data_IF_404652910794
#
_entry.id   IF_404652910794
#
_cell.length_a   1.000
_cell.length_b   1.000
_cell.length_c   1.000
_cell.angle_alpha   90.00
_cell.angle_beta   90.00
_cell.angle_gamma   90.00
#
_symmetry.space_group_name_H-M   'P 1'
#
loop_
_entity.id
_entity.type
_entity.pdbx_description
1 polymer ?
#
# COMPACT_ATOMS: atom_id res chain seq x y z
N UNK A 1 92.35 29.13 -6.39
CA UNK A 1 91.78 29.98 -6.09
C UNK A 1 90.46 30.35 -5.80
N UNK A 2 90.36 29.95 -4.02
CA UNK A 2 89.26 30.89 -3.22
C UNK A 2 87.81 30.61 -3.73
N UNK A 3 86.84 30.06 -3.03
CA UNK A 3 86.82 29.87 -1.45
C UNK A 3 86.15 29.33 -0.83
N UNK A 4 86.06 28.94 0.27
CA UNK A 4 84.92 27.77 0.83
C UNK A 4 84.05 28.88 1.45
N UNK A 5 82.81 28.50 1.87
CA UNK A 5 81.57 28.94 2.47
C UNK A 5 81.09 27.92 2.64
N UNK A 6 80.60 28.25 3.90
CA UNK A 6 80.59 27.45 5.68
C UNK A 6 78.92 27.29 5.35
N UNK A 7 78.85 26.02 5.78
CA UNK A 7 77.11 25.30 5.94
C UNK A 7 76.87 25.89 7.48
N UNK A 8 75.48 26.32 7.40
CA UNK A 8 74.79 26.29 8.68
C UNK A 8 74.59 25.69 9.46
N UNK A 9 75.34 25.50 10.81
CA UNK A 9 74.35 23.88 11.67
C UNK A 9 72.94 24.03 11.70
N UNK A 10 72.25 23.08 12.15
CA UNK A 10 71.42 22.27 12.21
C UNK A 10 70.94 22.54 14.24
N UNK A 11 70.38 23.62 14.45
CA UNK A 11 69.66 23.89 15.62
C UNK A 11 68.52 22.71 15.98
N UNK A 12 68.86 21.45 17.37
CA UNK A 12 67.93 20.79 17.17
C UNK A 12 67.23 21.75 18.35
N UNK A 13 65.85 22.02 17.84
CA UNK A 13 64.98 22.65 19.30
C UNK A 13 63.80 20.94 19.10
N UNK A 14 64.73 20.16 20.24
CA UNK A 14 63.55 19.13 21.27
C UNK A 14 62.96 19.66 22.18
N UNK A 15 61.64 19.95 21.88
CA UNK A 15 60.99 19.91 23.40
C UNK A 15 60.01 21.30 23.26
N UNK A 16 59.14 21.12 22.93
CA UNK A 16 57.93 21.71 23.44
C UNK A 16 56.46 20.89 23.16
N UNK A 17 56.15 20.85 21.64
CA UNK A 17 55.26 20.21 21.04
C UNK A 17 54.27 19.15 21.34
N UNK A 18 55.03 18.44 22.19
CA UNK A 18 54.28 17.13 22.79
C UNK A 18 52.81 17.40 23.76
N UNK A 19 53.40 18.71 24.67
CA UNK A 19 52.19 18.82 25.60
C UNK A 19 50.88 19.70 24.68
N UNK A 20 50.73 20.31 23.96
CA UNK A 20 49.77 21.04 23.06
C UNK A 20 48.88 19.71 21.96
N UNK A 21 49.76 18.77 21.43
CA UNK A 21 48.84 17.55 21.23
C UNK A 21 47.78 17.17 21.87
N UNK A 22 48.20 16.92 23.31
CA UNK A 22 47.20 15.99 23.78
C UNK A 22 46.01 17.00 24.79
N UNK A 23 46.25 18.15 24.85
CA UNK A 23 45.04 18.76 24.78
C UNK A 23 44.45 19.11 23.80
N UNK A 24 44.43 19.18 23.13
CA UNK A 24 43.71 19.67 21.57
C UNK A 24 43.20 17.66 21.14
N UNK A 25 43.94 16.83 21.25
CA UNK A 25 43.22 15.60 21.63
C UNK A 25 42.13 15.12 22.24
N UNK A 26 41.76 15.61 23.66
CA UNK A 26 41.11 15.93 24.82
C UNK A 26 40.16 16.85 24.66
N UNK A 27 40.24 18.05 23.97
CA UNK A 27 39.02 18.87 23.56
C UNK A 27 38.56 18.34 22.40
N UNK A 28 39.26 17.83 21.49
CA UNK A 28 38.04 17.14 20.43
C UNK A 28 37.35 15.71 20.67
N UNK A 29 37.86 15.38 21.68
CA UNK A 29 37.36 14.20 22.00
C UNK A 29 35.99 14.29 23.17
N UNK A 30 36.18 15.87 23.80
CA UNK A 30 35.04 15.98 24.70
C UNK A 30 34.04 16.66 23.64
N UNK A 31 34.25 17.50 22.78
CA UNK A 31 33.36 17.97 21.53
C UNK A 31 32.30 16.71 20.81
N UNK A 32 33.08 15.74 20.44
CA UNK A 32 32.85 14.41 19.63
C UNK A 32 31.93 13.99 20.84
N UNK A 33 31.87 13.42 22.24
CA UNK A 33 31.67 13.12 23.04
C UNK A 33 29.71 13.93 23.58
N UNK A 34 29.93 15.63 23.53
CA UNK A 34 28.91 15.79 23.70
C UNK A 34 28.26 15.94 22.45
N UNK A 35 29.03 16.09 21.16
CA UNK A 35 27.71 15.92 20.33
C UNK A 35 27.06 14.60 20.01
N UNK A 36 27.29 13.71 20.41
CA UNK A 36 26.85 12.44 20.71
C UNK A 36 25.76 12.38 21.77
N UNK A 37 26.01 13.03 22.80
CA UNK A 37 25.10 13.06 23.72
C UNK A 37 23.94 14.33 23.56
N UNK A 38 23.98 15.10 22.89
CA UNK A 38 23.25 15.85 22.38
C UNK A 38 21.82 15.38 21.44
N UNK A 39 23.54 14.80 19.78
CA UNK A 39 22.13 13.74 19.48
C UNK A 39 21.50 12.80 19.83
N UNK A 40 22.00 12.04 20.44
CA UNK A 40 21.32 10.90 21.33
C UNK A 40 20.23 11.68 22.23
N UNK A 41 20.36 12.92 22.60
CA UNK A 41 19.35 13.50 23.37
C UNK A 41 17.99 14.08 22.56
N UNK A 42 18.72 14.20 21.51
CA UNK A 42 17.65 14.54 20.03
C UNK A 42 16.53 13.84 20.05
N UNK A 43 17.80 12.66 19.51
CA UNK A 43 16.68 11.11 18.94
C UNK A 43 15.71 11.11 20.21
N UNK A 44 16.18 10.79 21.42
CA UNK A 44 15.30 10.54 22.81
C UNK A 44 14.13 11.50 22.92
N UNK A 45 14.36 12.58 22.12
CA UNK A 45 13.82 13.82 23.13
C UNK A 45 12.63 13.58 21.64
N UNK A 46 12.42 13.74 20.57
CA UNK A 46 12.08 13.71 19.27
C UNK A 46 10.96 12.19 19.97
N UNK A 47 11.99 11.11 20.51
CA UNK A 47 10.14 10.35 21.19
C UNK A 47 10.22 10.15 22.31
N UNK A 48 10.02 11.45 22.99
CA UNK A 48 9.55 11.59 24.11
C UNK A 48 8.47 13.07 24.03
N UNK A 49 8.70 14.10 22.99
CA UNK A 49 7.71 14.83 22.62
C UNK A 49 6.68 14.11 21.90
N UNK A 50 7.29 13.51 20.88
CA UNK A 50 6.27 12.32 20.17
C UNK A 50 5.39 11.71 21.55
N UNK A 51 4.06 11.71 21.50
CA UNK A 51 3.13 11.31 22.31
C UNK A 51 3.49 9.61 21.87
N UNK A 52 4.24 9.06 22.62
CA UNK A 52 3.92 7.67 22.31
C UNK A 52 2.79 7.05 22.92
N UNK A 53 2.50 6.89 21.85
CA UNK A 53 1.36 6.29 21.63
C UNK A 53 1.75 4.99 21.33
N UNK A 54 1.90 4.29 22.48
CA UNK A 54 2.09 2.92 21.86
C UNK A 54 0.97 2.30 20.93
N UNK A 55 1.01 2.78 19.94
CA UNK A 55 -0.34 2.62 18.74
C UNK A 55 0.05 1.09 18.08
N UNK A 56 -1.07 -0.03 18.31
CA UNK A 56 -0.45 -1.45 17.89
C UNK A 56 -0.38 -1.12 16.39
N UNK A 57 0.93 -1.86 16.17
CA UNK A 57 1.84 -1.77 14.95
C UNK A 57 1.25 -3.43 13.95
N UNK A 58 1.34 -3.66 12.71
CA UNK A 58 1.07 -4.59 12.28
C UNK A 58 2.37 -5.22 12.31
N UNK A 59 2.10 -6.50 12.93
CA UNK A 59 3.27 -7.40 12.52
C UNK A 59 3.15 -8.61 12.15
N UNK A 60 4.26 -9.56 11.99
CA UNK A 60 4.57 -10.80 11.10
C UNK A 60 4.05 -11.95 12.57
N UNK A 61 3.32 -12.64 12.35
CA UNK A 61 3.04 -13.94 13.16
C UNK A 61 4.31 -15.53 12.77
N UNK A 62 4.23 -16.35 13.87
CA UNK A 62 5.14 -17.83 13.41
C UNK A 62 3.73 -18.33 12.47
N UNK A 63 2.81 -18.15 12.63
CA UNK A 63 1.70 -19.23 12.48
C UNK A 63 0.49 -18.09 11.30
N UNK A 64 -0.13 -19.24 10.82
CA UNK A 64 -1.21 -18.13 10.13
C UNK A 64 -2.44 -18.00 10.92
N UNK A 65 -2.46 -16.86 10.75
CA UNK A 65 -3.66 -16.13 11.48
C UNK A 65 -4.87 -16.18 10.51
N UNK A 66 -4.92 -16.51 9.74
CA UNK A 66 -5.84 -16.50 8.28
C UNK A 66 -6.30 -17.54 7.72
N UNK A 67 -6.77 -17.74 7.04
CA UNK A 67 -6.88 -18.86 6.34
C UNK A 67 -7.09 -18.41 4.99
N UNK A 68 -6.24 -19.90 4.29
CA UNK A 68 -5.83 -19.12 2.85
C UNK A 68 -6.80 -20.22 1.70
N UNK A 69 -7.48 -19.52 1.70
CA UNK A 69 -8.51 -19.97 0.68
C UNK A 69 -8.31 -19.79 -1.12
N UNK A 70 -8.60 -20.32 -1.75
CA UNK A 70 -8.24 -20.75 -3.33
C UNK A 70 -9.73 -20.15 -4.29
N UNK A 71 -9.12 -19.46 -5.07
CA UNK A 71 -9.93 -18.37 -6.28
C UNK A 71 -10.10 -19.02 -7.62
N UNK A 72 -9.72 -18.31 -8.76
CA UNK A 72 -9.37 -18.64 -9.83
C UNK A 72 -8.66 -20.37 -10.11
N UNK A 73 -9.26 -20.86 -10.99
CA UNK A 73 -7.52 -22.02 -11.21
C UNK A 73 -6.83 -22.80 -9.61
N UNK A 74 -7.90 -22.60 -8.92
CA UNK A 74 -6.99 -22.75 -7.26
C UNK A 74 -6.32 -22.15 -6.95
N UNK A 75 -6.14 -21.39 -7.25
CA UNK A 75 -4.67 -20.10 -6.84
C UNK A 75 -4.90 -19.35 -5.57
N UNK A 76 -3.98 -19.86 -4.47
CA UNK A 76 -4.53 -19.06 -3.25
C UNK A 76 -4.33 -18.05 -2.88
N UNK A 77 -5.18 -17.46 -2.12
CA UNK A 77 -5.90 -15.90 -1.78
C UNK A 77 -6.38 -15.75 -0.38
N UNK A 78 -5.78 -15.19 0.19
CA UNK A 78 -6.39 -14.87 1.78
C UNK A 78 -7.30 -13.69 1.88
N UNK A 79 -8.60 -13.23 2.82
CA UNK A 79 -8.95 -12.01 2.58
C UNK A 79 -9.13 -11.85 4.01
N UNK A 80 -8.54 -10.61 4.25
CA UNK A 80 -8.61 -10.13 5.51
C UNK A 80 -9.34 -9.24 6.14
N UNK A 81 -10.32 -8.88 6.90
CA UNK A 81 -11.29 -7.99 7.12
C UNK A 81 -10.83 -7.24 8.71
N UNK A 82 -11.07 -5.81 8.43
CA UNK A 82 -11.12 -5.04 9.62
C UNK A 82 -11.80 -3.93 9.82
N UNK A 83 -11.97 -2.86 10.20
CA UNK A 83 -12.35 -1.61 10.04
C UNK A 83 -12.02 -0.53 10.97
N UNK A 84 -12.43 0.58 9.89
CA UNK A 84 -11.79 2.22 10.71
C UNK A 84 -12.57 1.98 11.82
N UNK A 85 -11.97 2.72 12.87
CA UNK A 85 -12.32 3.55 13.77
C UNK A 85 -13.61 4.75 13.55
N UNK A 86 -14.41 4.89 14.15
CA UNK A 86 -15.46 5.92 14.22
C UNK A 86 -14.81 7.37 13.81
N UNK A 87 -13.66 8.25 14.72
CA UNK A 87 -13.28 9.24 14.52
C UNK A 87 -12.39 9.43 13.18
N UNK A 88 -12.16 7.93 12.51
CA UNK A 88 -11.07 8.21 11.52
C UNK A 88 -12.44 7.85 10.13
N UNK A 89 -13.07 7.25 10.40
CA UNK A 89 -14.35 7.40 9.44
C UNK A 89 -14.77 8.96 9.21
N UNK A 90 -15.10 10.00 10.51
CA UNK A 90 -16.19 10.59 10.28
C UNK A 90 -15.01 11.93 9.49
N UNK A 91 -13.76 11.84 10.06
CA UNK A 91 -13.15 12.21 9.82
C UNK A 91 -12.61 12.20 7.73
N UNK A 92 -12.45 11.13 7.16
CA UNK A 92 -12.55 10.58 6.07
C UNK A 92 -14.17 11.47 5.31
N UNK A 93 -15.36 11.51 6.22
CA UNK A 93 -16.53 11.93 5.28
C UNK A 93 -16.52 13.58 5.66
N UNK A 94 -15.66 14.09 6.12
CA UNK A 94 -15.12 15.46 6.25
C UNK A 94 -14.42 16.06 4.81
N UNK A 95 -14.04 15.17 4.07
CA UNK A 95 -13.11 15.66 2.39
C UNK A 95 -14.25 15.91 2.33
N UNK A 96 -14.29 17.25 0.48
CA UNK A 96 -14.95 17.51 -0.22
C UNK A 96 -15.58 16.25 -0.77
N UNK A 97 -14.82 15.77 -1.23
CA UNK A 97 -15.29 14.14 -2.17
C UNK A 97 -16.19 13.51 -1.65
N UNK A 98 -16.25 13.76 -0.13
CA UNK A 98 -17.07 12.85 0.34
C UNK A 98 -18.48 13.38 1.09
N UNK A 99 -18.26 14.78 1.53
CA UNK A 99 -19.60 15.84 1.73
C UNK A 99 -20.33 16.38 0.67
N UNK A 100 -19.62 16.31 -0.62
CA UNK A 100 -19.93 17.66 -1.54
C UNK A 100 -21.67 17.15 -1.70
N UNK A 101 -22.33 18.29 -2.23
CA UNK A 101 -24.00 18.22 -2.56
C UNK A 101 -23.88 17.29 -3.83
N UNK A 102 -24.75 16.76 -5.28
CA UNK A 102 -25.03 15.98 -6.09
C UNK A 102 -24.24 16.92 -7.03
N UNK A 103 -25.23 18.29 -7.06
CA UNK A 103 -24.47 18.94 -8.18
C UNK A 103 -23.20 19.34 -8.47
N UNK A 104 -22.35 19.02 -7.09
CA UNK A 104 -20.90 18.98 -7.12
C UNK A 104 -20.52 18.37 -7.48
N UNK A 105 -20.67 16.91 -7.56
CA UNK A 105 -19.99 15.78 -7.82
C UNK A 105 -19.75 15.50 -9.70
N UNK A 106 -20.38 16.33 -10.65
CA UNK A 106 -20.67 16.54 -12.15
C UNK A 106 -19.16 17.85 -12.27
N UNK A 107 -18.91 18.43 -11.62
CA UNK A 107 -17.83 18.94 -12.03
C UNK A 107 -16.58 18.86 -10.86
N UNK A 108 -16.57 17.85 -10.17
CA UNK A 108 -15.04 17.63 -9.39
C UNK A 108 -14.38 17.02 -10.01
N UNK A 109 -12.95 17.13 -10.26
CA UNK A 109 -12.02 16.98 -10.73
C UNK A 109 -11.23 15.35 -10.96
N UNK A 110 -11.83 14.94 -11.74
CA UNK A 110 -11.06 13.35 -11.93
C UNK A 110 -12.11 12.36 -12.15
N UNK A 111 -13.51 13.06 -11.60
CA UNK A 111 -14.45 12.26 -11.24
C UNK A 111 -14.75 11.76 -12.86
N UNK A 112 -15.22 10.77 -13.13
CA UNK A 112 -15.76 10.46 -14.62
C UNK A 112 -17.19 10.02 -14.38
N UNK A 113 -18.26 10.04 -15.14
CA UNK A 113 -19.74 9.74 -14.68
C UNK A 113 -19.84 8.77 -16.01
N UNK A 114 -20.27 7.54 -16.04
CA UNK A 114 -19.84 6.12 -16.64
C UNK A 114 -21.11 5.69 -16.92
N UNK A 115 -22.13 6.46 -16.31
CA UNK A 115 -23.55 5.86 -16.46
C UNK A 115 -24.72 6.72 -16.57
N UNK A 116 -25.62 6.74 -17.75
CA UNK A 116 -26.43 7.27 -17.76
C UNK A 116 -27.69 7.00 -16.60
N UNK A 117 -28.48 8.08 -16.61
CA UNK A 117 -29.65 7.53 -15.84
C UNK A 117 -30.46 5.89 -16.19
N UNK A 118 -31.11 5.73 -15.12
CA UNK A 118 -31.15 5.96 -13.54
C UNK A 118 -29.76 5.41 -12.79
N UNK A 119 -28.95 4.81 -13.31
CA UNK A 119 -27.99 4.63 -12.39
C UNK A 119 -26.88 5.35 -12.21
N UNK A 120 -26.57 6.22 -11.15
CA UNK A 120 -25.39 7.32 -11.31
C UNK A 120 -23.99 6.07 -10.49
N UNK A 121 -23.49 5.99 -11.35
CA UNK A 121 -21.53 5.52 -11.04
C UNK A 121 -21.00 6.24 -11.33
N UNK A 122 -20.75 6.66 -10.36
CA UNK A 122 -19.06 8.02 -10.79
C UNK A 122 -17.76 7.37 -10.34
N UNK A 123 -16.61 6.67 -10.94
CA UNK A 123 -15.31 6.82 -10.56
C UNK A 123 -14.15 7.61 -10.93
N UNK A 124 -13.71 8.13 -9.87
CA UNK A 124 -12.65 8.96 -9.78
C UNK A 124 -11.21 7.77 -9.78
N UNK A 125 -10.19 8.61 -10.66
CA UNK A 125 -9.26 7.59 -10.58
C UNK A 125 -8.06 8.82 -9.95
N UNK A 126 -6.94 8.59 -8.86
CA UNK A 126 -6.28 9.22 -8.31
C UNK A 126 -5.24 8.19 -7.99
N UNK A 127 -4.11 8.88 -7.31
CA UNK A 127 -2.78 7.94 -6.27
C UNK A 127 -2.48 8.44 -5.29
N UNK A 128 -2.39 7.52 -4.47
CA UNK A 128 -2.17 8.01 -2.90
C UNK A 128 -0.05 8.13 -2.25
N UNK A 129 0.32 8.31 -3.82
CA UNK A 129 1.99 8.78 -3.51
C UNK A 129 1.90 10.28 -2.65
N UNK A 130 3.07 10.48 -1.87
CA UNK A 130 3.33 11.55 -1.31
C UNK A 130 3.51 12.44 -1.63
N UNK A 131 3.89 12.54 -3.21
CA UNK A 131 3.73 14.04 -3.99
C UNK A 131 2.42 14.12 -4.44
N UNK A 132 1.98 15.68 -4.43
CA UNK A 132 1.17 16.56 -4.76
C UNK A 132 1.12 16.91 -6.42
N UNK A 133 2.27 16.12 -7.23
CA UNK A 133 1.87 15.99 -8.62
C UNK A 133 1.30 15.03 -9.29
N UNK A 134 1.05 15.07 -10.46
CA UNK A 134 0.08 13.83 -10.91
C UNK A 134 1.18 12.96 -11.27
N UNK A 135 0.94 11.41 -11.29
CA UNK A 135 1.78 10.68 -11.83
C UNK A 135 1.06 10.09 -12.90
N UNK A 136 1.99 10.17 -13.89
CA UNK A 136 1.79 8.57 -15.02
C UNK A 136 1.33 7.26 -14.72
N UNK A 137 0.42 7.02 -15.10
CA UNK A 137 0.41 5.59 -14.63
C UNK A 137 -0.99 4.91 -15.28
N UNK A 138 -1.27 3.82 -15.58
CA UNK A 138 -2.26 2.55 -16.62
C UNK A 138 -3.94 3.34 -15.55
N UNK A 139 -4.55 3.13 -16.85
CA UNK A 139 -6.30 3.54 -15.93
C UNK A 139 -6.44 1.79 -15.66
N UNK A 140 -7.06 1.76 -14.59
CA UNK A 140 -7.39 0.91 -14.33
C UNK A 140 -9.12 0.26 -14.77
N UNK A 141 -9.69 0.95 -15.16
CA UNK A 141 -10.50 0.75 -16.34
C UNK A 141 -10.24 0.11 -17.68
N UNK A 142 -10.63 -0.97 -18.00
CA UNK A 142 -10.26 -2.16 -19.54
C UNK A 142 -11.08 -1.36 -20.38
N UNK A 143 -11.48 -0.65 -20.21
CA UNK A 143 -12.53 0.34 -21.75
C UNK A 143 -11.70 1.36 -22.16
N UNK A 144 -10.91 1.89 -21.20
CA UNK A 144 -10.00 2.97 -21.56
C UNK A 144 -8.85 2.75 -21.60
N UNK A 145 -7.88 1.66 -20.40
CA UNK A 145 -6.79 0.52 -20.74
C UNK A 145 -5.77 1.93 -21.43
N UNK A 146 -5.75 2.62 -21.13
CA UNK A 146 -4.03 3.47 -21.49
C UNK A 146 -3.54 4.66 -20.04
N UNK A 147 -2.54 4.79 -20.56
CA UNK A 147 -1.72 5.24 -19.45
C UNK A 147 -2.28 6.61 -19.71
N UNK A 148 -2.30 7.95 -18.56
CA UNK A 148 -2.72 8.79 -18.33
C UNK A 148 -2.08 9.23 -17.07
N UNK A 149 -2.16 10.95 -16.94
CA UNK A 149 -2.19 11.91 -15.67
C UNK A 149 -2.82 11.77 -14.53
N UNK A 150 -2.87 10.40 -13.66
CA UNK A 150 -3.39 10.51 -12.05
C UNK A 150 -3.11 11.45 -11.81
N UNK A 151 -4.73 12.50 -11.09
CA UNK A 151 -4.17 13.53 -9.99
C UNK A 151 -4.11 12.63 -8.58
N UNK A 152 -3.28 13.99 -8.02
CA UNK A 152 -3.20 13.20 -6.72
C UNK A 152 -4.17 12.78 -5.84
N UNK A 153 -5.19 11.93 -5.16
CA UNK A 153 -6.14 12.47 -4.00
C UNK A 153 -6.01 12.85 -2.83
N UNK A 154 -7.18 13.20 -2.73
CA UNK A 154 -6.90 14.49 -1.05
C UNK A 154 -5.72 14.38 -0.31
N UNK A 155 -5.59 15.49 0.48
CA UNK A 155 -3.95 15.69 1.49
C UNK A 155 -4.40 14.29 2.36
N UNK A 156 -5.77 14.18 3.03
CA UNK A 156 -6.07 13.30 4.49
C UNK A 156 -6.05 12.20 3.45
N UNK A 157 -6.85 11.82 2.64
CA UNK A 157 -6.90 10.46 1.97
C UNK A 157 -5.26 10.10 1.46
N UNK A 158 -4.38 10.65 0.83
CA UNK A 158 -2.87 10.18 0.57
C UNK A 158 -2.23 9.87 1.90
N UNK A 159 -2.46 10.80 2.93
CA UNK A 159 -1.98 10.73 4.70
C UNK A 159 -2.72 8.86 5.13
N UNK A 160 -3.49 8.68 4.76
CA UNK A 160 -4.18 7.39 5.43
C UNK A 160 -3.57 6.08 4.53
N UNK A 161 -3.53 6.12 3.24
CA UNK A 161 -2.12 5.23 2.72
C UNK A 161 -1.07 4.68 3.03
N UNK A 162 -0.77 6.19 3.57
CA UNK A 162 0.87 6.41 4.02
C UNK A 162 0.90 5.98 5.18
N UNK A 163 -0.16 5.91 6.19
CA UNK A 163 -0.36 5.48 7.34
C UNK A 163 -0.23 4.20 7.46
N UNK A 164 -1.12 3.25 6.51
CA UNK A 164 -1.21 2.42 6.31
C UNK A 164 -0.22 1.76 6.25
N UNK A 165 0.40 1.96 4.94
CA UNK A 165 1.93 1.17 4.77
C UNK A 165 2.60 1.48 5.95
N UNK A 166 3.04 2.87 6.72
CA UNK A 166 3.95 2.79 7.69
C UNK A 166 3.86 1.68 8.74
N UNK A 167 2.37 2.06 9.07
CA UNK A 167 2.08 0.75 10.21
C UNK A 167 1.95 -0.22 10.31
N UNK A 168 1.87 -1.21 8.93
CA UNK A 168 1.75 -2.30 8.44
C UNK A 168 3.43 -2.61 7.70
N UNK A 169 4.85 -2.14 8.05
CA UNK A 169 6.02 -1.68 7.26
C UNK A 169 6.42 -3.28 7.60
N UNK A 170 6.32 -3.43 8.84
CA UNK A 170 7.02 -5.15 8.96
C UNK A 170 6.44 -6.30 8.07
N UNK A 171 5.00 -6.08 7.71
CA UNK A 171 4.56 -7.17 7.17
C UNK A 171 4.60 -6.91 5.55
N UNK A 172 5.01 -5.91 5.10
CA UNK A 172 5.20 -5.35 3.81
C UNK A 172 7.03 -5.79 3.23
N UNK A 173 7.51 -5.30 4.66
CA UNK A 173 9.28 -5.54 4.29
C UNK A 173 9.25 -7.11 4.09
N UNK A 174 8.66 -7.99 5.13
CA UNK A 174 8.43 -9.51 4.85
C UNK A 174 7.64 -9.88 3.77
N UNK A 175 6.69 -9.43 2.89
CA UNK A 175 6.66 -9.69 1.85
C UNK A 175 7.51 -9.43 0.39
N UNK A 176 8.00 -8.39 0.55
CA UNK A 176 8.84 -8.22 0.06
C UNK A 176 10.23 -9.07 -0.25
N UNK A 177 11.21 -9.14 1.16
CA UNK A 177 12.04 -10.00 1.47
C UNK A 177 11.85 -11.69 0.64
N UNK A 178 10.45 -11.99 0.77
CA UNK A 178 9.98 -13.26 0.83
C UNK A 178 9.82 -13.54 -0.81
N UNK A 179 9.51 -12.98 -1.51
CA UNK A 179 9.72 -12.44 -3.11
C UNK A 179 10.65 -11.95 -3.49
N UNK A 180 11.73 -11.65 -3.03
CA UNK A 180 13.18 -11.58 -3.32
C UNK A 180 13.41 -12.82 -3.18
N UNK A 181 13.29 -13.81 -2.11
CA UNK A 181 14.04 -14.89 -1.53
C UNK A 181 12.80 -16.19 -3.00
N UNK A 182 11.60 -15.74 -2.76
CA UNK A 182 11.75 -16.75 -3.94
C UNK A 182 11.76 -16.55 -5.31
N UNK A 183 12.06 -15.62 -5.90
CA UNK A 183 12.26 -15.06 -7.40
C UNK A 183 14.06 -15.62 -7.45
N UNK A 184 13.85 -16.30 -8.99
CA UNK A 184 15.24 -16.46 -9.59
C UNK A 184 16.14 -15.82 -9.98
N UNK A 185 15.53 -14.63 -10.10
CA UNK A 185 16.93 -13.57 -10.65
C UNK A 185 17.92 -13.95 -9.69
N UNK A 186 18.73 -14.15 -9.12
CA UNK A 186 19.64 -14.59 -8.06
C UNK A 186 20.62 -15.34 -8.56
N UNK A 187 19.96 -16.63 -9.21
CA UNK A 187 21.06 -17.63 -10.10
C UNK A 187 20.72 -17.03 -11.82
N UNK A 188 19.63 -16.58 -12.35
CA UNK A 188 19.67 -16.21 -14.16
C UNK A 188 20.22 -15.24 -14.26
N UNK A 189 19.92 -14.09 -13.41
CA UNK A 189 19.98 -12.63 -13.64
C UNK A 189 18.81 -12.43 -14.77
N UNK A 190 17.63 -12.89 -14.85
CA UNK A 190 16.52 -12.61 -15.96
C UNK A 190 15.17 -12.05 -14.30
N UNK A 191 14.92 -11.28 -14.88
CA UNK A 191 13.72 -10.57 -13.74
C UNK A 191 12.92 -11.52 -13.93
N UNK A 192 12.09 -12.36 -12.85
CA UNK A 192 10.19 -12.80 -13.07
C UNK A 192 9.68 -12.26 -12.16
N UNK A 193 8.19 -12.52 -12.22
CA UNK A 193 7.23 -11.47 -11.48
C UNK A 193 7.56 -11.62 -9.93
N UNK A 194 8.04 -12.51 -9.28
CA UNK A 194 8.33 -11.85 -7.58
C UNK A 194 9.26 -10.74 -7.55
N UNK A 195 10.53 -10.86 -8.42
CA UNK A 195 11.22 -9.91 -8.71
C UNK A 195 10.34 -8.61 -9.07
N UNK A 196 9.41 -8.54 -10.03
CA UNK A 196 9.07 -7.53 -10.65
C UNK A 196 7.63 -6.49 -9.21
N UNK A 197 7.09 -7.99 -8.34
CA UNK A 197 6.17 -7.36 -7.62
C UNK A 197 7.33 -6.59 -6.48
N UNK A 198 8.20 -7.55 -5.76
CA UNK A 198 8.61 -6.74 -4.59
C UNK A 198 9.45 -5.34 -4.90
N UNK A 199 10.06 -5.27 -6.27
CA UNK A 199 10.33 -4.15 -6.77
C UNK A 199 9.34 -2.69 -6.65
N UNK A 200 7.89 -2.98 -6.85
CA UNK A 200 6.69 -2.16 -6.35
C UNK A 200 6.81 -2.63 -5.21
N UNK A 201 6.20 -3.12 -4.37
CA UNK A 201 6.69 -2.60 -3.19
C UNK A 201 7.87 -1.91 -2.62
N UNK A 202 8.84 -2.19 -2.70
CA UNK A 202 10.00 -1.11 -2.19
C UNK A 202 9.96 0.06 -2.50
N UNK A 203 9.58 0.27 -3.87
CA UNK A 203 9.03 1.44 -4.25
C UNK A 203 7.79 2.55 -3.53
N UNK A 204 7.18 1.56 -2.84
CA UNK A 204 6.06 1.61 -2.17
C UNK A 204 5.06 2.64 -3.02
N UNK A 205 5.13 1.81 -4.62
CA UNK A 205 3.56 1.66 -4.84
C UNK A 205 2.07 0.76 -4.41
N UNK A 206 2.51 0.09 -3.15
CA UNK A 206 1.36 -0.79 -2.67
C UNK A 206 0.29 0.22 -2.46
N UNK A 207 -0.94 0.38 -3.17
CA UNK A 207 -2.08 1.09 -2.79
C UNK A 207 -1.93 2.30 -3.37
N UNK A 208 -0.82 2.36 -4.24
CA UNK A 208 -0.59 3.66 -5.03
C UNK A 208 -1.78 4.47 -5.72
N UNK A 209 -2.30 3.18 -6.45
CA UNK A 209 -3.42 3.19 -7.42
C UNK A 209 -4.90 3.46 -6.71
N UNK A 210 -5.53 4.33 -7.19
CA UNK A 210 -6.78 4.42 -5.83
C UNK A 210 -8.05 4.89 -7.28
N UNK A 211 -8.93 3.95 -7.26
CA UNK A 211 -10.34 4.28 -7.84
C UNK A 211 -11.43 4.64 -6.38
N UNK A 212 -11.62 5.49 -6.85
CA UNK A 212 -13.09 6.03 -5.87
C UNK A 212 -14.57 5.79 -6.36
N UNK A 213 -14.88 4.98 -6.05
CA UNK A 213 -16.55 5.16 -6.48
C UNK A 213 -17.08 5.40 -5.49
N UNK A 214 -18.35 5.82 -6.47
CA UNK A 214 -19.86 6.84 -6.10
C UNK A 214 -20.75 6.05 -6.50
N UNK A 215 -21.81 5.29 -5.53
CA UNK A 215 -23.07 4.86 -6.45
C UNK A 215 -24.13 5.49 -5.90
N UNK A 216 -25.11 5.65 -6.54
CA UNK A 216 -26.86 5.69 -5.95
C UNK A 216 -27.59 5.34 -7.11
N UNK A 217 -29.35 5.89 -6.81
CA UNK A 217 -30.20 5.71 -7.67
C UNK A 217 -30.45 3.68 -7.38
N UNK A 218 -30.51 3.32 -8.54
CA UNK A 218 -30.83 2.17 -9.17
C UNK A 218 -29.27 1.22 -8.49
N UNK A 219 -29.72 -0.05 -7.63
CA UNK A 219 -29.10 -1.00 -7.76
C UNK A 219 -28.53 -1.90 -9.22
N UNK A 220 -27.75 -2.84 -8.51
CA UNK A 220 -27.36 -3.86 -9.99
C UNK A 220 -27.74 -5.03 -9.94
N UNK A 221 -28.27 -5.62 -9.59
CA UNK A 221 -29.21 -6.62 -9.04
C UNK A 221 -28.90 -7.54 -10.18
N UNK A 222 -29.53 -7.24 -11.25
CA UNK A 222 -30.05 -7.32 -12.94
C UNK A 222 -28.37 -8.08 -13.36
N UNK A 223 -27.58 -7.14 -12.84
CA UNK A 223 -26.11 -7.35 -13.48
C UNK A 223 -25.49 -8.51 -12.71
N UNK A 224 -25.94 -8.54 -11.26
CA UNK A 224 -25.49 -9.75 -10.49
C UNK A 224 -26.40 -11.68 -10.93
N UNK A 225 -27.49 -10.97 -11.41
CA UNK A 225 -28.37 -12.26 -11.60
C UNK A 225 -27.58 -12.71 -13.05
N UNK A 226 -27.94 -11.86 -14.35
CA UNK A 226 -27.11 -11.86 -15.52
C UNK A 226 -25.90 -12.52 -15.65
N UNK A 227 -25.29 -12.32 -14.67
CA UNK A 227 -23.20 -12.62 -14.85
C UNK A 227 -22.38 -11.53 -15.22
N UNK A 228 -23.24 -10.67 -15.88
CA UNK A 228 -22.11 -9.34 -16.04
C UNK A 228 -21.50 -9.15 -15.25
N UNK A 229 -22.24 -8.73 -13.78
CA UNK A 229 -21.22 -8.38 -12.55
C UNK A 229 -20.00 -9.02 -12.44
N UNK A 230 -19.99 -10.12 -12.67
CA UNK A 230 -19.21 -11.02 -12.04
C UNK A 230 -17.76 -10.95 -13.23
N UNK A 231 -16.40 -10.75 -12.40
CA UNK A 231 -15.10 -10.53 -12.72
C UNK A 231 -13.73 -10.93 -12.32
N UNK A 232 -12.98 -10.64 -12.77
CA UNK A 232 -11.85 -10.76 -12.10
C UNK A 232 -10.94 -9.21 -12.49
N UNK A 233 -10.38 -8.85 -11.44
CA UNK A 233 -9.23 -7.65 -11.55
C UNK A 233 -8.31 -7.79 -12.13
N UNK A 234 -7.46 -6.74 -12.50
CA UNK A 234 -6.17 -6.93 -13.65
C UNK A 234 -5.03 -7.10 -12.49
N UNK A 235 -3.88 -7.01 -12.65
CA UNK A 235 -2.82 -7.40 -11.78
C UNK A 235 -2.22 -6.16 -11.00
N UNK A 236 -2.57 -5.48 -11.03
CA UNK A 236 -2.68 -4.29 -10.33
C UNK A 236 -3.14 -4.41 -8.48
N UNK A 237 -4.51 -5.23 -9.15
CA UNK A 237 -5.21 -6.12 -7.96
C UNK A 237 -4.30 -7.45 -7.46
N UNK A 238 -2.93 -7.29 -7.57
CA UNK A 238 -3.01 -8.71 -6.15
C UNK A 238 -2.59 -8.64 -4.99
N UNK A 239 -2.74 -6.91 -4.68
CA UNK A 239 -2.83 -6.69 -3.31
C UNK A 239 -3.88 -5.17 -3.95
N UNK A 240 -5.10 -5.84 -3.17
CA UNK A 240 -6.69 -4.58 -3.16
C UNK A 240 -6.78 -4.76 -2.22
N UNK A 241 -6.50 -3.01 -1.39
CA UNK A 241 -6.97 -2.95 -0.12
C UNK A 241 -8.57 -1.99 -0.35
N UNK A 242 -9.51 -2.63 0.02
CA UNK A 242 -10.70 -1.59 -0.02
C UNK A 242 -11.69 -1.21 0.64
N UNK A 243 -11.84 -0.07 1.09
CA UNK A 243 -12.69 1.02 2.28
C UNK A 243 -13.87 1.60 1.99
N UNK A 244 -15.29 0.77 2.17
CA UNK A 244 -16.39 1.78 2.23
C UNK A 244 -16.59 2.65 3.58
N UNK A 245 -16.91 3.79 3.38
CA UNK A 245 -17.10 4.79 3.84
C UNK A 245 -18.44 5.34 3.89
N UNK A 246 -19.44 5.19 2.81
CA UNK A 246 -20.71 5.41 3.06
C UNK A 246 -21.77 4.45 2.24
N UNK A 247 -23.04 4.24 2.94
CA UNK A 247 -23.47 3.02 2.47
C UNK A 247 -23.18 1.91 2.34
N UNK A 248 -24.26 1.00 1.60
CA UNK A 248 -23.72 -0.59 2.31
C UNK A 248 -23.72 -1.35 0.59
N UNK A 249 -23.04 -2.00 0.84
CA UNK A 249 -22.24 -2.89 -0.47
C UNK A 249 -22.70 -4.41 0.21
N UNK A 250 -22.42 -5.43 -1.08
CA UNK A 250 -22.12 -6.57 -0.74
C UNK A 250 -21.36 -7.07 -1.50
N UNK A 251 -19.97 -7.77 -1.12
CA UNK A 251 -19.06 -8.42 -1.70
C UNK A 251 -19.64 -10.16 -2.52
N UNK A 252 -19.49 -9.97 -3.46
CA UNK A 252 -20.03 -11.75 -3.57
C UNK A 252 -18.35 -12.24 -4.20
N UNK A 253 -18.20 -12.98 -3.98
CA UNK A 253 -16.97 -13.30 -4.50
C UNK A 253 -17.31 -15.47 -4.44
N UNK A 254 -16.30 -15.90 -5.39
CA UNK A 254 -16.38 -17.42 -5.69
C UNK A 254 -14.89 -17.66 -5.40
N UNK A 255 -14.97 -18.56 -4.41
CA UNK A 255 -13.55 -19.43 -3.96
C UNK A 255 -14.03 -20.59 -2.91
N UNK A 256 -12.82 -21.46 -3.25
CA UNK A 256 -12.60 -22.95 -2.30
C UNK A 256 -12.15 -22.85 -1.00
N UNK A 257 -13.08 -22.84 0.14
CA UNK A 257 -12.83 -22.71 1.47
C UNK A 257 -11.86 -24.38 2.03
N UNK A 258 -11.05 -25.03 1.78
CA UNK A 258 -10.48 -26.31 2.45
C UNK A 258 -10.74 -26.36 3.36
N UNK A 259 -11.96 -27.37 3.64
CA UNK A 259 -12.69 -28.07 4.73
C UNK A 259 -11.09 -28.85 5.52
N UNK A 260 -11.32 -28.94 6.69
CA UNK A 260 -10.33 -29.56 7.52
C UNK A 260 -9.95 -31.02 7.00
N UNK A 261 -11.42 -31.96 6.13
CA UNK A 261 -10.52 -32.83 5.11
C UNK A 261 -9.72 -33.09 4.57
N UNK A 262 -8.79 -32.75 4.58
CA UNK A 262 -7.34 -32.84 3.55
C UNK A 262 -7.34 -34.08 2.57
N UNK A 263 -8.00 -35.23 2.81
CA UNK A 263 -7.87 -36.74 2.55
C UNK A 263 -8.40 -36.72 1.25
N UNK A 264 -9.36 -36.09 0.79
CA UNK A 264 -10.15 -36.10 -0.79
C UNK A 264 -9.57 -35.45 -1.64
N UNK A 265 -8.45 -35.18 -2.01
CA UNK A 265 -7.40 -34.52 -2.54
C UNK A 265 -7.98 -34.90 -3.85
N UNK A 266 -8.78 -35.81 -4.43
CA UNK A 266 -8.95 -36.58 -6.21
C UNK A 266 -10.30 -35.53 -6.67
N UNK A 267 -11.15 -34.81 -5.64
CA UNK A 267 -12.28 -34.11 -6.49
C UNK A 267 -11.98 -32.65 -6.30
N UNK A 268 -12.22 -31.92 -6.99
CA UNK A 268 -11.93 -30.31 -6.51
C UNK A 268 -13.36 -30.08 -6.43
N UNK A 269 -13.59 -29.21 -5.28
CA UNK A 269 -14.95 -29.03 -4.67
C UNK A 269 -15.16 -27.93 -5.55
N UNK A 270 -16.36 -27.73 -6.04
CA UNK A 270 -16.48 -26.62 -7.20
C UNK A 270 -16.63 -25.57 -5.62
N UNK A 271 -15.86 -24.09 -6.40
CA UNK A 271 -15.77 -22.96 -5.66
C UNK A 271 -17.38 -22.21 -5.24
N UNK A 272 -17.59 -22.56 -3.83
CA UNK A 272 -18.91 -21.97 -3.17
C UNK A 272 -18.97 -20.30 -3.55
N UNK A 273 -20.20 -19.63 -3.58
CA UNK A 273 -20.10 -17.94 -3.22
C UNK A 273 -20.18 -17.71 -1.91
N UNK A 274 -19.69 -16.47 -1.77
CA UNK A 274 -19.40 -16.21 -0.48
C UNK A 274 -19.86 -14.58 -0.34
N UNK A 275 -20.61 -14.20 0.78
CA UNK A 275 -21.34 -12.98 0.66
C UNK A 275 -20.74 -12.34 1.63
N UNK A 276 -19.79 -11.36 1.36
CA UNK A 276 -19.61 -10.22 2.42
C UNK A 276 -19.98 -9.12 2.36
N UNK A 277 -20.52 -8.62 3.44
CA UNK A 277 -21.19 -7.18 3.68
C UNK A 277 -20.38 -5.89 3.79
N UNK A 278 -20.59 -4.77 3.24
CA UNK A 278 -19.78 -4.34 3.60
C UNK A 278 -20.17 -2.38 3.60
N UNK A 279 -20.29 -2.83 5.12
CA UNK A 279 -21.02 -1.33 6.13
C UNK A 279 -19.80 -0.21 5.95
N UNK A 280 -20.70 1.18 6.54
CA UNK A 280 -19.36 2.19 6.51
C UNK A 280 -18.18 1.72 8.01
N UNK A 281 -16.97 2.27 6.85
CA UNK A 281 -15.75 1.85 7.85
C UNK A 281 -15.27 0.38 7.67
N UNK A 282 -15.84 -0.50 6.96
CA UNK A 282 -15.52 -1.70 6.89
C UNK A 282 -14.24 -1.34 5.92
N UNK A 283 -13.22 -2.65 5.91
CA UNK A 283 -11.77 -2.56 5.11
C UNK A 283 -11.43 -4.27 4.86
N UNK A 284 -11.36 -3.94 3.73
CA UNK A 284 -10.25 -5.75 3.27
C UNK A 284 -9.31 -5.13 2.61
N UNK A 285 -9.05 -6.30 3.34
CA UNK A 285 -7.13 -6.52 2.19
C UNK A 285 -7.49 -8.07 1.42
N UNK A 286 -7.28 -7.90 0.23
CA UNK A 286 -7.20 -9.15 -0.53
C UNK A 286 -6.57 -8.96 -1.82
N UNK A 287 -6.66 -10.07 -2.85
CA UNK A 287 -6.53 -10.43 -3.98
C UNK A 287 -7.17 -10.81 -5.03
N UNK A 288 -8.02 -9.55 -5.30
CA UNK A 288 -9.09 -10.11 -6.31
C UNK A 288 -8.79 -10.24 -7.87
N UNK A 289 -7.55 -9.47 -8.09
CA UNK A 289 -7.43 -10.97 -9.62
C UNK A 289 -7.23 -12.53 -9.05
N UNK A 290 -6.94 -12.54 -8.08
CA UNK A 290 -6.94 -14.16 -8.01
C UNK A 290 -8.49 -15.01 -7.89
N UNK A 291 -9.48 -14.18 -7.66
CA UNK A 291 -11.04 -14.44 -7.38
C UNK A 291 -11.84 -13.93 -8.30
N UNK A 292 -13.03 -14.53 -8.37
CA UNK A 292 -14.48 -13.92 -9.35
C UNK A 292 -15.01 -13.37 -8.30
N UNK A 293 -15.37 -12.09 -8.34
CA UNK A 293 -16.21 -11.18 -7.98
C UNK A 293 -16.84 -9.96 -8.09
N UNK A 294 -17.68 -9.59 -7.83
CA UNK A 294 -18.89 -9.02 -8.42
C UNK A 294 -19.34 -7.87 -7.13
N UNK A 295 -19.40 -6.40 -6.60
CA UNK A 295 -20.27 -5.97 -5.78
C UNK A 295 -21.49 -5.11 -6.10
N UNK A 296 -22.66 -6.19 -5.45
CA UNK A 296 -23.71 -5.54 -5.12
C UNK A 296 -23.99 -4.82 -4.57
N UNK A 297 -24.63 -3.44 -5.14
CA UNK A 297 -25.43 -2.31 -4.95
C UNK A 297 -26.95 -1.91 -4.94
N UNK A 298 -27.42 -1.69 -3.94
CA UNK A 298 -28.89 -1.90 -3.63
C UNK A 298 -29.08 -0.30 -3.99
N UNK A 299 -30.43 0.05 -4.20
CA UNK A 299 -31.33 1.20 -4.39
C UNK A 299 -30.91 2.34 -2.84
N UNK A 300 -30.80 3.19 -3.23
CA UNK A 300 -30.39 4.33 -2.41
C UNK A 300 -30.16 5.30 -3.15
N UNK A 301 -30.65 6.88 -2.18
CA UNK A 301 -30.53 7.89 -2.82
C UNK A 301 -29.39 8.60 -2.74
N UNK A 302 -28.99 9.89 -3.04
CA UNK A 302 -28.10 10.99 -3.23
C UNK A 302 -27.25 10.38 -1.33
N UNK A 303 -28.10 10.88 -0.48
CA UNK A 303 -27.62 10.88 1.09
C UNK A 303 -27.53 9.45 1.34
N UNK A 304 -28.03 8.81 1.22
CA UNK A 304 -27.22 7.11 1.61
C UNK A 304 -26.28 6.46 0.35
N UNK A 305 -25.72 7.17 -0.88
CA UNK A 305 -25.47 6.87 -1.18
C UNK A 305 -24.06 5.70 -1.18
N UNK A 306 -23.35 4.90 -1.54
CA UNK A 306 -22.32 4.52 -1.58
C UNK A 306 -21.12 5.05 -1.93
N UNK A 307 -19.76 5.11 -0.76
CA UNK A 307 -18.48 5.67 -1.02
C UNK A 307 -17.75 4.23 -0.70
N UNK A 308 -16.84 4.35 -2.03
CA UNK A 308 -15.84 2.80 -1.46
C UNK A 308 -14.72 3.34 -2.27
N UNK A 309 -13.24 3.63 -1.88
CA UNK A 309 -12.23 3.85 -2.42
C UNK A 309 -11.22 2.24 -1.98
N UNK A 310 -11.23 1.89 -3.58
CA UNK A 310 -10.32 0.48 -3.37
C UNK A 310 -8.82 1.21 -4.32
N UNK A 311 -7.70 0.32 -3.50
CA UNK A 311 -6.19 0.72 -3.31
C UNK A 311 -5.75 -0.23 -3.56
N UNK A 312 -4.30 -0.21 -5.02
CA UNK A 312 -3.65 -1.40 -5.90
C UNK A 312 -2.52 -0.47 -6.21
N UNK A 313 -1.55 -1.73 -6.29
CA UNK A 313 -0.40 -1.34 -7.39
C UNK A 313 -0.78 -0.37 -8.27
N UNK A 314 0.27 0.89 -8.38
CA UNK A 314 0.33 2.36 -9.16
C UNK A 314 1.49 1.03 -10.25
N UNK A 315 0.99 0.85 -11.61
CA UNK A 315 2.16 0.63 -12.69
C UNK A 315 1.48 1.64 -13.81
N UNK A 316 2.32 1.50 -14.88
CA UNK A 316 2.54 1.91 -16.15
C UNK A 316 2.05 1.11 -17.21
N UNK A 317 1.76 1.25 -18.28
CA UNK A 317 1.03 0.11 -19.43
C UNK A 317 2.64 -0.99 -19.89
N UNK A 318 3.75 -0.13 -19.76
CA UNK A 318 4.92 -0.61 -19.78
C UNK A 318 4.95 -1.60 -18.98
N UNK A 319 5.32 -1.15 -17.88
CA UNK A 319 5.28 -2.19 -16.53
C UNK A 319 4.31 -3.49 -16.22
N UNK A 320 3.01 -3.32 -16.96
CA UNK A 320 2.35 -4.78 -16.87
C UNK A 320 2.41 -5.59 -18.02
N UNK A 321 3.10 -5.02 -19.06
CA UNK A 321 3.30 -5.85 -20.51
C UNK A 321 4.33 -6.29 -20.00
N UNK A 322 5.82 -5.90 -19.78
CA UNK A 322 6.59 -6.54 -18.97
C UNK A 322 6.15 -7.44 -18.39
N UNK A 323 5.66 -7.42 -17.30
CA UNK A 323 4.92 -8.08 -15.76
C UNK A 323 4.21 -9.47 -16.80
N UNK A 324 3.22 -9.62 -17.69
CA UNK A 324 2.93 -10.59 -18.63
C UNK A 324 3.65 -11.49 -19.28
N UNK A 325 4.75 -10.48 -19.84
CA UNK A 325 5.74 -11.30 -20.93
C UNK A 325 5.82 -11.68 -19.93
N UNK A 326 6.95 -11.91 -19.02
CA UNK A 326 7.37 -12.91 -17.53
C UNK A 326 6.81 -13.68 -17.15
N UNK A 327 5.54 -13.26 -16.93
CA UNK A 327 4.91 -14.53 -16.50
C UNK A 327 4.68 -15.70 -16.70
N UNK A 328 5.53 -16.63 -16.54
CA UNK A 328 5.01 -18.13 -16.78
C UNK A 328 4.46 -18.71 -15.46
N UNK A 329 3.98 -19.71 -15.93
CA UNK A 329 3.27 -20.57 -14.89
C UNK A 329 3.89 -21.01 -13.48
N UNK A 330 4.62 -21.49 -13.27
CA UNK A 330 5.98 -22.02 -12.10
C UNK A 330 5.99 -20.91 -11.09
N UNK A 331 5.94 -19.73 -12.16
CA UNK A 331 6.95 -17.86 -11.53
C UNK A 331 5.52 -17.64 -10.69
N UNK A 332 4.53 -17.77 -11.58
CA UNK A 332 2.96 -17.60 -10.69
C UNK A 332 2.47 -18.45 -9.75
N UNK A 333 2.14 -19.87 -9.95
CA UNK A 333 2.48 -20.22 -8.83
C UNK A 333 3.30 -19.75 -7.51
N UNK A 334 4.37 -19.97 -7.60
CA UNK A 334 5.63 -19.44 -6.43
C UNK A 334 4.75 -18.10 -6.24
N UNK A 335 4.53 -16.80 -6.77
CA UNK A 335 4.10 -15.28 -6.64
C UNK A 335 3.35 -15.32 -5.62
N UNK A 336 2.62 -16.17 -6.27
CA UNK A 336 0.77 -16.59 -5.47
C UNK A 336 1.05 -16.80 -4.08
N UNK A 337 1.94 -18.14 -4.03
CA UNK A 337 1.48 -18.92 -3.07
C UNK A 337 2.92 -18.11 -1.73
N UNK A 338 3.90 -17.15 -2.25
CA UNK A 338 4.34 -16.33 -1.18
C UNK A 338 3.54 -14.78 -0.93
N UNK A 339 3.07 -14.43 -1.67
CA UNK A 339 1.94 -13.40 -1.57
C UNK A 339 0.64 -14.18 -0.70
N UNK A 340 -0.06 -15.29 -0.37
CA UNK A 340 -1.16 -15.63 0.71
C UNK A 340 -0.51 -16.28 1.57
N UNK A 341 1.19 -17.12 1.81
CA UNK A 341 1.40 -17.35 3.16
C UNK A 341 1.86 -16.55 3.76
N UNK A 342 2.23 -15.33 3.57
CA UNK A 342 2.74 -13.85 4.00
C UNK A 342 1.51 -13.33 4.39
N UNK A 343 0.37 -13.34 3.57
CA UNK A 343 -0.71 -12.43 3.88
C UNK A 343 -1.92 -13.25 5.29
N UNK A 344 -1.46 -14.66 5.26
CA UNK A 344 -2.22 -15.47 6.05
C UNK A 344 -1.30 -15.24 7.50
N UNK A 345 -0.07 -15.01 7.53
CA UNK A 345 0.47 -15.19 9.15
C UNK A 345 0.53 -13.71 9.33
N UNK A 346 -0.10 -12.56 8.43
CA UNK A 346 0.18 -11.32 9.15
C UNK A 346 -1.18 -10.73 9.74
N UNK A 347 -0.64 -10.19 10.78
CA UNK A 347 -1.58 -9.24 11.94
C UNK A 347 -1.72 -7.91 11.65
N UNK A 348 -2.75 -7.77 10.51
CA UNK A 348 -2.57 -6.02 9.83
C UNK A 348 -3.94 -5.17 10.77
N UNK A 349 -2.53 -4.18 10.81
CA UNK A 349 -4.02 -2.75 11.69
C UNK A 349 -3.98 -2.04 10.66
N UNK A 350 -5.41 -1.57 11.16
CA UNK A 350 -5.63 -0.33 10.08
C UNK A 350 -4.93 1.45 11.35
N UNK A 351 -4.68 2.00 10.31
CA UNK A 351 -4.41 3.27 11.23
C UNK A 351 -5.06 3.63 11.96
N UNK A 352 -5.10 4.42 13.36
CA UNK A 352 -5.77 5.26 14.12
C UNK A 352 -5.50 6.41 13.27
N UNK A 353 -6.73 7.80 13.82
CA UNK A 353 -6.50 8.88 13.36
C UNK A 353 -5.69 9.95 13.49
N UNK A 354 -4.75 9.40 14.93
CA UNK A 354 -3.49 10.02 15.48
C UNK A 354 -2.62 9.71 14.29
N UNK A 355 -2.51 8.51 13.93
CA UNK A 355 -1.21 8.04 12.94
C UNK A 355 -1.77 8.03 11.62
N UNK A 356 -2.61 8.22 11.39
CA UNK A 356 -2.99 9.32 9.95
C UNK A 356 -2.54 10.71 10.11
N UNK A 357 -3.23 12.07 11.29
CA UNK A 357 -2.77 13.11 11.16
C UNK A 357 -1.26 13.36 11.37
N UNK A 358 -0.16 12.29 11.95
CA UNK A 358 0.89 12.66 12.12
C UNK A 358 1.53 12.57 10.37
N UNK A 359 0.87 11.70 9.69
CA UNK A 359 1.39 11.53 8.58
C UNK A 359 1.31 12.95 7.39
N UNK A 360 -0.35 13.44 7.75
CA UNK A 360 -0.68 14.44 7.36
C UNK A 360 0.07 15.88 7.58
N UNK A 361 0.74 16.18 8.34
CA UNK A 361 1.65 16.91 9.07
C UNK A 361 2.86 16.72 8.30
N UNK A 362 3.59 15.82 8.76
CA UNK A 362 4.88 15.19 7.51
C UNK A 362 4.20 15.75 5.69
N UNK A 363 3.49 15.11 5.38
CA UNK A 363 2.89 15.89 3.74
C UNK A 363 2.37 17.10 3.38
N UNK A 364 2.18 17.83 4.27
CA UNK A 364 2.11 19.44 4.25
C UNK A 364 3.51 20.08 4.45
N UNK A 365 4.63 19.50 4.86
CA UNK A 365 5.83 19.66 4.81
C UNK A 365 6.94 19.31 3.70
N UNK A 366 5.96 18.33 2.88
CA UNK A 366 6.90 17.92 1.71
C UNK A 366 6.44 19.18 0.33
N UNK A 367 7.85 19.71 0.00
CA UNK A 367 8.06 21.27 -1.29
C UNK A 367 6.75 20.52 -2.27
#
# INVERSE_FOLDING_TARGET
MINMGQLPTKENRKGHTQRYNHHRKTILSAFLLTCAIILLWCIRNQNRNGILIDDPLGSMEDHPLHQIEYGVQSTPLVMIQSTLDDQLLQRFLQDHLYSCEQDELNSYPGLDNRVNEPVYVYEGYYHSLPTSETMYSKNPNPFIGTDFEKLAASLFTRAFYDAFRWVNREIFDALQQNLVNASTFKETAEEDVCHVLARWIDQGHHFGDLSIQIHYESGNEHKLVSGEAWHTDAENSLLHLAVTLRGERVLHSRRIRRGSNLRSLGKHEPPSEILERQSPGNVYLSSSTLMRHAPQFFDTNYSSRVIAIHARFLYTSADVEYFRKIRMKDSWERLTNVLANTLAAADLKVPTLAQVETRLLALQRLP
#
